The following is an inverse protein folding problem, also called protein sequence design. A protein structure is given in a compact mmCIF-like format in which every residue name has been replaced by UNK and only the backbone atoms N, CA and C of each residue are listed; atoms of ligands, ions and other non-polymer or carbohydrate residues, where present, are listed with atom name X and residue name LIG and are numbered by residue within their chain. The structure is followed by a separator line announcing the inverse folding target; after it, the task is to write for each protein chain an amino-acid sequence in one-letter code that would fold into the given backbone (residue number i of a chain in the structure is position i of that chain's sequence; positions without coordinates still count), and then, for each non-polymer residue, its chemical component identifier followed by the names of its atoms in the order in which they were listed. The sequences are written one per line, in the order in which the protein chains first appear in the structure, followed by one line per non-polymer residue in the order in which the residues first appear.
data_IF_228631776718
#
_entry.id   IF_228631776718
#
_cell.length_a   1.000
_cell.length_b   1.000
_cell.length_c   1.000
_cell.angle_alpha   90.00
_cell.angle_beta   90.00
_cell.angle_gamma   90.00
#
_symmetry.space_group_name_H-M   'P 1'
#
loop_
_entity.id
_entity.type
_entity.pdbx_description
1 polymer ?
#
# COMPACT_ATOMS: atom_id res chain seq x y z
N UNK A 1 1.65 0.44 -13.97
CA UNK A 1 2.62 0.12 -13.12
C UNK A 1 3.47 -0.49 -13.97
N UNK A 2 4.95 -0.75 -13.26
CA UNK A 2 5.45 -1.88 -13.59
C UNK A 2 5.53 -2.76 -12.61
N UNK A 3 6.18 -4.30 -13.46
CA UNK A 3 5.76 -5.32 -12.52
C UNK A 3 6.40 -5.76 -10.90
N UNK A 4 7.39 -4.91 -10.83
CA UNK A 4 8.21 -4.96 -10.04
C UNK A 4 7.41 -4.24 -8.70
N UNK A 5 6.73 -2.94 -9.43
CA UNK A 5 5.94 -2.20 -8.18
C UNK A 5 4.91 -3.19 -7.67
N UNK A 6 4.20 -3.77 -8.47
CA UNK A 6 2.83 -4.67 -8.50
C UNK A 6 3.53 -5.94 -7.50
N UNK A 7 4.46 -6.06 -7.59
CA UNK A 7 5.11 -7.46 -6.82
C UNK A 7 5.55 -6.88 -5.24
N UNK A 8 5.99 -5.87 -5.00
CA UNK A 8 5.91 -4.41 -3.62
C UNK A 8 4.83 -4.25 -3.40
N UNK A 9 3.92 -4.04 -3.91
CA UNK A 9 2.83 -4.03 -3.52
C UNK A 9 1.73 -5.12 -2.56
N UNK A 10 2.13 -6.52 -3.52
CA UNK A 10 1.41 -7.42 -3.21
C UNK A 10 2.34 -8.01 -2.04
N UNK A 11 3.25 -8.18 -1.96
CA UNK A 11 4.13 -8.77 -0.62
C UNK A 11 3.82 -7.92 0.72
N UNK A 12 3.85 -6.58 0.49
CA UNK A 12 3.69 -5.50 1.57
C UNK A 12 1.76 -5.88 2.33
N UNK A 13 0.90 -5.84 1.36
CA UNK A 13 -0.13 -6.20 1.87
C UNK A 13 -0.02 -7.80 2.45
N UNK A 14 0.39 -8.80 2.04
CA UNK A 14 0.77 -9.89 2.22
C UNK A 14 1.45 -10.20 4.21
N UNK A 15 2.31 -8.76 4.11
CA UNK A 15 2.96 -8.88 4.96
C UNK A 15 2.21 -8.06 6.41
N UNK A 16 1.28 -6.85 6.21
CA UNK A 16 0.40 -6.34 6.81
C UNK A 16 -0.63 -7.54 7.67
N UNK A 17 -1.29 -8.21 6.72
CA UNK A 17 -2.12 -9.28 6.83
C UNK A 17 -1.65 -10.66 7.86
N UNK A 18 -0.34 -10.14 7.89
CA UNK A 18 0.30 -11.25 8.81
C UNK A 18 0.92 -10.75 9.61
N UNK A 19 0.82 -9.64 10.19
CA UNK A 19 1.65 -8.88 11.26
C UNK A 19 0.74 -7.75 12.13
N UNK A 20 -0.65 -7.63 11.47
CA UNK A 20 -1.60 -7.22 12.01
C UNK A 20 -2.73 -8.50 12.63
N UNK A 21 -2.87 -7.90 13.43
CA UNK A 21 -4.18 -8.80 14.39
C UNK A 21 -5.72 -8.31 13.17
N UNK A 22 -6.73 -9.57 13.29
CA UNK A 22 -7.71 -9.44 12.27
C UNK A 22 -8.93 -8.27 12.42
N UNK A 23 -8.87 -7.74 13.99
CA UNK A 23 -9.64 -6.84 14.26
C UNK A 23 -9.24 -5.44 14.20
N UNK A 24 -7.79 -5.32 13.90
CA UNK A 24 -7.35 -3.88 12.99
C UNK A 24 -7.02 -3.72 12.09
N UNK A 25 -7.22 -4.94 11.23
CA UNK A 25 -6.89 -4.54 9.91
C UNK A 25 -8.16 -3.78 9.37
N UNK A 26 -7.73 -2.71 8.59
CA UNK A 26 -8.60 -1.89 7.70
C UNK A 26 -8.06 -1.45 6.49
N UNK A 27 -8.30 -1.05 5.75
CA UNK A 27 -8.35 -0.85 4.35
C UNK A 27 -7.23 0.43 4.47
N UNK A 28 -7.50 1.38 5.32
CA UNK A 28 -6.86 2.76 5.18
C UNK A 28 -5.50 2.49 5.12
N UNK A 29 -5.05 2.01 7.22
CA UNK A 29 -3.62 1.55 7.20
C UNK A 29 -2.97 0.30 6.23
N UNK A 30 -4.02 -0.27 6.02
CA UNK A 30 -2.81 -1.53 4.72
C UNK A 30 -2.78 -0.59 3.41
N UNK A 31 -3.43 0.16 2.87
CA UNK A 31 -2.62 1.38 1.76
C UNK A 31 -1.81 2.35 2.25
N UNK A 32 -1.77 3.08 3.73
CA UNK A 32 -0.24 3.48 4.14
C UNK A 32 0.89 2.45 4.58
N UNK A 33 0.14 1.60 5.07
CA UNK A 33 1.83 0.04 5.39
C UNK A 33 2.09 -0.14 3.66
N UNK A 34 1.69 -0.06 2.87
CA UNK A 34 1.77 -0.05 1.41
C UNK A 34 2.54 0.72 0.63
N UNK A 35 2.15 2.32 1.14
CA UNK A 35 2.96 3.33 0.69
C UNK A 35 3.86 3.23 0.79
N UNK A 36 4.08 3.33 2.52
CA UNK A 36 5.70 3.20 3.54
C UNK A 36 6.48 2.36 2.58
N UNK A 37 5.92 1.24 2.40
CA UNK A 37 7.14 0.22 1.69
C UNK A 37 7.46 0.26 0.12
N UNK A 38 6.84 0.85 -0.53
CA UNK A 38 7.01 1.77 -1.76
C UNK A 38 7.78 2.67 -1.82
N UNK A 39 7.96 3.89 -0.52
CA UNK A 39 8.79 4.86 -0.42
C UNK A 39 10.04 4.16 -0.24
N UNK A 40 10.21 3.28 1.07
CA UNK A 40 11.35 2.83 1.33
C UNK A 40 12.09 1.74 0.36
N UNK A 41 11.23 1.02 -0.89
CA UNK A 41 12.29 0.85 -1.94
C UNK A 41 12.73 1.45 -2.60
N UNK A 42 12.02 3.01 -2.93
CA UNK A 42 12.72 3.59 -3.78
C UNK A 42 11.89 4.44 -5.05
N UNK A 43 10.38 3.77 -4.57
CA UNK A 43 9.26 4.34 -5.72
C UNK A 43 9.35 5.77 -5.13
N UNK A 44 8.44 6.85 -5.80
CA UNK A 44 7.75 8.16 -5.82
C UNK A 44 6.57 7.40 -6.54
N UNK A 45 5.96 8.30 -5.08
CA UNK A 45 4.36 8.44 -5.31
C UNK A 45 3.78 9.32 -5.42
N UNK A 46 2.81 9.01 -6.55
CA UNK A 46 2.66 10.40 -6.96
C UNK A 46 0.82 9.92 -6.54
N UNK A 47 0.13 10.55 -6.09
CA UNK A 47 -0.77 10.59 -5.38
C UNK A 47 -1.80 11.71 -6.59
N UNK A 48 -2.56 11.25 -7.21
CA UNK A 48 -3.46 12.40 -7.92
C UNK A 48 -4.93 12.83 -7.08
N UNK A 49 -4.12 13.74 -6.06
CA UNK A 49 -5.77 14.28 -5.76
C UNK A 49 -7.13 13.88 -6.65
N UNK A 50 -7.59 13.15 -7.29
CA UNK A 50 -8.63 13.39 -8.07
C UNK A 50 -9.97 13.31 -7.19
N UNK A 51 -10.43 14.44 -7.34
CA UNK A 51 -12.02 14.19 -6.84
C UNK A 51 -13.07 13.31 -6.93
N UNK A 52 -13.68 12.31 -6.29
CA UNK A 52 -14.13 11.73 -6.26
C UNK A 52 -15.39 12.01 -7.05
N UNK A 53 -15.73 11.91 -7.99
CA UNK A 53 -16.66 12.78 -9.37
C UNK A 53 -18.15 12.67 -8.45
N UNK A 54 -18.58 13.55 -8.11
CA UNK A 54 -19.52 13.92 -7.43
C UNK A 54 -20.75 13.11 -8.30
#
# INVERSE_FOLDING_TARGET
MPQAAVTTIAAALDDYRRTTPAEQQNPDEAAHYVAGRLLASGWELHITDEPAAA
#
